data_IF_359461575212
#
_entry.id   IF_359461575212
#
_cell.length_a   1.000
_cell.length_b   1.000
_cell.length_c   1.000
_cell.angle_alpha   90.00
_cell.angle_beta   90.00
_cell.angle_gamma   90.00
#
_symmetry.space_group_name_H-M   'P 1'
#
loop_
_entity.id
_entity.type
_entity.pdbx_description
1 polymer ?
#
# COMPACT_ATOMS: atom_id res chain seq x y z
N UNK A 1 19.10 25.25 49.81
CA UNK A 1 18.92 25.50 48.54
C UNK A 1 18.39 24.28 47.93
N UNK A 2 17.14 23.73 47.60
CA UNK A 2 17.06 22.47 47.44
C UNK A 2 16.36 22.99 45.69
N UNK A 3 16.93 22.29 44.50
CA UNK A 3 16.48 22.71 42.97
C UNK A 3 15.19 21.57 42.90
N UNK A 4 14.09 22.58 42.69
CA UNK A 4 13.09 21.60 42.03
C UNK A 4 12.81 21.01 41.10
N UNK A 5 12.56 19.87 41.82
CA UNK A 5 12.53 18.19 40.64
C UNK A 5 11.13 18.37 39.65
N UNK A 6 10.38 18.97 40.13
CA UNK A 6 8.90 18.87 39.53
C UNK A 6 8.93 19.51 38.16
N UNK A 7 9.44 20.38 37.49
CA UNK A 7 8.96 20.75 36.14
C UNK A 7 9.71 20.25 35.65
N UNK A 8 10.30 18.69 35.15
CA UNK A 8 10.65 17.72 33.59
C UNK A 8 10.09 16.92 33.48
N UNK A 9 8.73 16.93 34.27
CA UNK A 9 7.58 15.86 33.58
C UNK A 9 6.71 16.05 33.13
N UNK A 10 6.45 17.66 32.78
CA UNK A 10 5.48 17.97 31.69
C UNK A 10 5.63 18.46 30.55
N UNK A 11 6.79 18.42 29.94
CA UNK A 11 7.52 18.74 28.84
C UNK A 11 7.55 17.88 27.41
N UNK A 12 7.90 16.05 28.27
CA UNK A 12 7.76 15.38 27.62
C UNK A 12 6.05 14.11 27.59
N UNK A 13 5.12 15.12 27.80
CA UNK A 13 3.72 14.76 27.52
C UNK A 13 3.67 15.84 26.17
N UNK A 14 3.55 16.80 26.53
CA UNK A 14 3.11 17.90 25.32
C UNK A 14 4.30 17.54 24.01
N UNK A 15 5.17 17.28 23.96
CA UNK A 15 6.17 16.69 22.56
C UNK A 15 5.31 15.59 22.19
N UNK A 16 4.71 14.77 22.59
CA UNK A 16 4.10 13.61 21.78
C UNK A 16 2.76 13.86 21.55
N UNK A 17 2.06 14.43 22.30
CA UNK A 17 0.80 15.16 21.77
C UNK A 17 0.96 15.90 20.58
N UNK A 18 1.65 17.20 20.33
CA UNK A 18 2.38 17.48 19.07
C UNK A 18 2.67 16.54 18.00
N UNK A 19 2.98 15.88 18.15
CA UNK A 19 3.64 14.85 16.84
C UNK A 19 2.86 14.24 16.51
N UNK A 20 1.79 13.29 16.77
CA UNK A 20 0.49 13.02 16.62
C UNK A 20 -0.40 13.21 15.66
N UNK A 21 -0.52 15.12 16.55
CA UNK A 21 -1.64 15.92 15.69
C UNK A 21 -1.01 16.22 14.36
N UNK A 22 0.58 16.31 14.47
CA UNK A 22 1.12 16.63 13.10
C UNK A 22 1.09 15.44 11.90
N UNK A 23 1.14 14.66 12.64
CA UNK A 23 1.52 13.16 11.55
C UNK A 23 -0.37 12.67 11.08
N UNK A 24 -1.03 13.10 11.55
CA UNK A 24 -2.90 12.77 11.09
C UNK A 24 -2.79 13.80 10.43
N UNK A 25 -2.31 15.03 10.38
CA UNK A 25 -2.88 16.54 9.78
C UNK A 25 -2.07 16.11 8.11
N UNK A 26 -1.00 16.05 8.71
CA UNK A 26 -0.08 14.83 6.82
C UNK A 26 -1.06 14.13 6.42
N UNK A 27 -1.24 12.95 7.12
CA UNK A 27 -2.05 12.21 6.35
C UNK A 27 -3.38 12.55 5.89
N UNK A 28 -4.38 13.67 6.67
CA UNK A 28 -5.49 14.08 5.76
C UNK A 28 -5.26 14.92 4.72
N UNK A 29 -3.69 15.38 4.68
CA UNK A 29 -3.91 16.39 3.51
C UNK A 29 -3.67 15.58 2.26
N UNK A 30 -2.99 14.36 2.07
CA UNK A 30 -2.33 13.64 1.24
C UNK A 30 -3.83 12.74 0.79
N UNK A 31 -4.70 12.38 2.37
CA UNK A 31 -5.74 11.56 1.10
C UNK A 31 -7.00 12.93 0.73
N UNK A 32 -6.99 14.02 0.85
CA UNK A 32 -7.45 15.19 0.91
C UNK A 32 -7.06 15.46 -0.69
N UNK A 33 -5.78 15.72 -1.00
CA UNK A 33 -4.93 15.78 -2.16
C UNK A 33 -5.61 15.10 -3.41
N UNK A 34 -5.51 13.52 -2.74
CA UNK A 34 -5.90 12.20 -3.69
C UNK A 34 -7.63 12.08 -4.34
N UNK A 35 -8.68 12.85 -3.51
CA UNK A 35 -9.65 12.90 -3.47
C UNK A 35 -9.96 13.91 -4.73
N UNK A 36 -9.31 15.26 -4.26
CA UNK A 36 -9.42 16.45 -5.12
C UNK A 36 -8.54 16.15 -6.54
N UNK A 37 -7.82 15.09 -6.77
CA UNK A 37 -7.34 14.92 -8.11
C UNK A 37 -8.42 13.86 -8.81
N UNK A 38 -8.98 14.27 -10.04
CA UNK A 38 -9.95 13.57 -10.81
C UNK A 38 -8.93 12.03 -11.00
N UNK A 39 -7.85 11.95 -11.06
CA UNK A 39 -6.68 11.04 -11.71
C UNK A 39 -7.03 9.80 -11.00
N UNK A 40 -7.07 9.89 -9.75
CA UNK A 40 -7.22 8.98 -8.37
C UNK A 40 -8.31 8.65 -8.33
N UNK A 41 -9.57 8.80 -8.81
CA UNK A 41 -10.77 8.13 -9.05
C UNK A 41 -10.39 7.32 -9.71
N UNK A 42 -9.82 7.62 -11.41
CA UNK A 42 -9.49 6.42 -12.58
C UNK A 42 -8.78 5.81 -11.93
N UNK A 43 -7.50 5.58 -11.18
CA UNK A 43 -6.98 4.68 -10.55
C UNK A 43 -7.37 3.78 -9.74
N UNK A 44 -8.31 4.17 -8.69
CA UNK A 44 -9.17 3.63 -7.86
C UNK A 44 -10.63 2.92 -8.34
N UNK A 45 -11.03 3.54 -9.62
CA UNK A 45 -12.52 2.80 -10.32
C UNK A 45 -11.82 2.03 -11.17
N UNK A 46 -10.35 2.11 -11.43
CA UNK A 46 -9.40 0.81 -12.73
C UNK A 46 -9.26 -0.05 -11.73
N UNK A 47 -8.48 0.25 -10.73
CA UNK A 47 -8.30 -1.40 -10.44
C UNK A 47 -9.40 -2.00 -9.61
N UNK A 48 -10.74 -1.57 -8.88
CA UNK A 48 -12.01 -2.48 -8.88
C UNK A 48 -12.20 -2.49 -10.03
N UNK A 49 -12.72 -1.91 -11.31
CA UNK A 49 -12.69 -2.87 -12.64
C UNK A 49 -11.87 -3.55 -12.98
N UNK A 50 -10.83 -4.15 -12.76
CA UNK A 50 -9.95 -4.86 -12.99
C UNK A 50 -10.03 -6.21 -11.66
N UNK A 51 -9.93 -5.70 -10.75
CA UNK A 51 -10.46 -6.70 -9.79
C UNK A 51 -12.04 -7.61 -9.59
N UNK A 52 -13.32 -6.77 -10.17
CA UNK A 52 -14.16 -7.24 -10.51
C UNK A 52 -13.69 -8.16 -11.91
N UNK A 53 -13.67 -7.99 -12.71
CA UNK A 53 -13.17 -8.33 -13.75
C UNK A 53 -12.19 -9.76 -14.23
N UNK A 54 -11.21 -9.52 -13.44
CA UNK A 54 -10.33 -10.72 -13.05
C UNK A 54 -11.48 -12.08 -12.61
N UNK A 55 -12.05 -11.50 -11.27
CA UNK A 55 -12.72 -12.88 -10.29
C UNK A 55 -13.82 -13.16 -10.93
N UNK A 56 -14.80 -12.63 -11.87
CA UNK A 56 -16.01 -12.93 -12.56
C UNK A 56 -15.64 -13.39 -13.77
N UNK A 57 -14.72 -12.96 -14.68
CA UNK A 57 -14.71 -13.43 -16.17
C UNK A 57 -13.15 -14.43 -16.17
N UNK A 58 -11.92 -13.87 -15.46
CA UNK A 58 -10.72 -14.34 -15.75
C UNK A 58 -10.91 -15.96 -14.71
N UNK A 59 -11.32 -15.74 -13.80
CA UNK A 59 -11.48 -17.11 -12.94
C UNK A 59 -12.66 -18.28 -13.31
N UNK A 60 -13.32 -17.67 -14.32
CA UNK A 60 -14.51 -18.20 -14.44
C UNK A 60 -15.83 -19.17 -13.52
N UNK A 61 -15.87 -17.51 -12.69
CA UNK A 61 -16.31 -17.95 -10.87
C UNK A 61 -17.93 -18.61 -10.94
N UNK A 62 -18.43 -18.87 -12.16
CA UNK A 62 -19.81 -18.86 -12.83
C UNK A 62 -19.37 -20.62 -13.15
N UNK A 63 -18.52 -21.05 -13.69
CA UNK A 63 -18.55 -21.99 -14.38
C UNK A 63 -17.65 -23.25 -13.30
N UNK A 64 -17.22 -22.63 -12.46
CA UNK A 64 -16.64 -23.60 -11.52
C UNK A 64 -17.61 -24.13 -10.13
N UNK A 65 -18.93 -23.26 -10.07
CA UNK A 65 -20.26 -24.42 -9.30
C UNK A 65 -19.59 -24.17 -7.96
N UNK A 66 -18.25 -23.38 -7.48
CA UNK A 66 -17.76 -23.26 -5.81
C UNK A 66 -17.51 -22.04 -5.56
N UNK A 67 -17.76 -21.81 -3.99
CA UNK A 67 -17.85 -20.78 -3.45
C UNK A 67 -16.70 -20.32 -2.66
N UNK A 68 -15.58 -19.88 -3.46
CA UNK A 68 -13.89 -19.97 -3.29
C UNK A 68 -13.58 -18.64 -3.62
N UNK A 69 -12.98 -17.94 -2.55
CA UNK A 69 -12.39 -16.76 -2.81
C UNK A 69 -10.84 -16.70 -3.07
N UNK A 70 -10.44 -17.36 -3.43
CA UNK A 70 -8.64 -17.60 -3.51
C UNK A 70 -8.29 -16.92 -4.85
N UNK A 71 -8.97 -17.01 -5.51
CA UNK A 71 -8.18 -16.79 -7.22
C UNK A 71 -8.92 -14.70 -6.90
N UNK A 72 -8.98 -14.66 -6.16
CA UNK A 72 -9.09 -13.13 -5.81
C UNK A 72 -7.65 -12.26 -5.46
N UNK A 73 -7.32 -13.58 -4.18
CA UNK A 73 -6.32 -13.24 -3.79
C UNK A 73 -4.77 -13.84 -4.51
N UNK A 74 -5.15 -14.50 -5.59
CA UNK A 74 -3.93 -14.97 -6.55
C UNK A 74 -3.60 -13.96 -7.15
N UNK A 75 -4.94 -12.96 -7.62
CA UNK A 75 -4.47 -11.66 -8.63
C UNK A 75 -4.26 -10.58 -7.73
N UNK A 76 -4.66 -10.66 -6.18
CA UNK A 76 -4.62 -9.59 -5.54
C UNK A 76 -2.62 -8.55 -5.21
N UNK A 77 -1.56 -9.66 -5.69
CA UNK A 77 -0.42 -9.06 -5.50
C UNK A 77 0.22 -8.58 -6.89
N UNK A 78 0.10 -8.75 -7.95
CA UNK A 78 -0.36 -8.17 -9.38
C UNK A 78 -1.15 -7.04 -9.71
N UNK A 79 -2.24 -6.69 -8.89
CA UNK A 79 -2.83 -5.64 -9.26
C UNK A 79 -2.75 -4.22 -8.05
N UNK A 80 -1.97 -4.86 -7.09
CA UNK A 80 -1.52 -3.95 -5.82
C UNK A 80 -0.41 -3.57 -6.75
N UNK A 81 0.74 -3.90 -7.14
CA UNK A 81 1.70 -3.66 -8.01
C UNK A 81 1.41 -2.07 -8.42
N UNK A 82 0.03 -2.13 -9.44
CA UNK A 82 0.00 -1.29 -9.74
C UNK A 82 -0.79 0.08 -9.05
N UNK A 83 -1.86 -0.74 -7.91
CA UNK A 83 -2.81 0.74 -7.49
C UNK A 83 -1.11 1.02 -6.48
N UNK A 84 -0.56 0.67 -5.53
CA UNK A 84 0.56 1.03 -4.70
C UNK A 84 1.31 1.68 -5.93
N UNK A 85 1.63 1.67 -6.78
CA UNK A 85 3.05 2.67 -7.52
C UNK A 85 2.16 3.85 -7.85
N UNK A 86 0.58 3.56 -8.13
CA UNK A 86 0.17 4.72 -8.90
C UNK A 86 -0.53 6.08 -7.44
N UNK A 87 -0.73 5.36 -6.45
CA UNK A 87 -0.78 5.96 -5.09
C UNK A 87 0.27 6.57 -4.57
N UNK A 88 1.79 6.41 -4.98
CA UNK A 88 2.75 6.90 -4.01
C UNK A 88 3.78 7.54 -5.20
N UNK A 89 3.28 7.89 -6.91
CA UNK A 89 3.99 8.44 -7.65
C UNK A 89 4.25 9.89 -7.58
N UNK A 90 3.23 10.36 -6.96
CA UNK A 90 3.27 11.96 -7.00
C UNK A 90 3.57 12.38 -5.82
N UNK A 91 4.00 11.52 -4.63
CA UNK A 91 3.86 11.82 -3.44
C UNK A 91 5.40 12.84 -3.11
N UNK A 92 6.73 12.05 -3.80
CA UNK A 92 7.48 13.21 -3.49
C UNK A 92 8.12 14.02 -4.63
N UNK A 93 7.69 13.33 -5.66
CA UNK A 93 8.18 13.88 -6.91
C UNK A 93 7.49 14.79 -7.40
N UNK A 94 5.98 15.77 -7.42
CA UNK A 94 5.39 16.37 -7.35
C UNK A 94 5.97 17.81 -6.67
N UNK A 95 6.42 17.41 -5.52
CA UNK A 95 7.00 18.26 -4.03
C UNK A 95 8.61 18.88 -4.41
N UNK A 96 8.95 17.40 -5.30
CA UNK A 96 10.94 18.20 -5.71
C UNK A 96 10.73 18.58 -6.77
N UNK A 97 9.59 18.24 -7.67
CA UNK A 97 9.56 19.61 -9.43
C UNK A 97 8.94 20.72 -8.79
N UNK A 98 8.46 21.01 -7.62
CA UNK A 98 7.74 22.39 -7.69
C UNK A 98 8.64 23.33 -6.76
N UNK A 99 10.06 22.66 -5.98
CA UNK A 99 10.52 22.87 -5.41
C UNK A 99 10.17 23.52 -3.72
N UNK A 100 9.12 22.83 -3.40
CA UNK A 100 8.43 23.10 -2.32
C UNK A 100 9.19 21.97 -1.20
N UNK A 101 9.81 21.08 -1.50
CA UNK A 101 10.84 20.17 -0.42
C UNK A 101 12.01 20.75 0.31
N UNK A 102 12.19 21.75 -0.43
CA UNK A 102 13.48 22.65 0.35
C UNK A 102 12.60 23.43 1.83
N UNK A 103 11.21 23.70 1.42
CA UNK A 103 10.87 24.72 2.16
C UNK A 103 10.30 23.62 3.58
N UNK A 104 9.96 22.35 3.00
CA UNK A 104 9.43 21.18 3.85
C UNK A 104 10.85 20.92 4.97
N UNK A 105 11.93 20.96 4.32
CA UNK A 105 13.50 20.57 5.00
C UNK A 105 13.37 21.66 5.60
N UNK A 106 13.65 22.71 5.85
CA UNK A 106 14.00 23.83 6.56
C UNK A 106 12.32 23.87 7.65
N UNK A 107 11.78 23.46 7.53
CA UNK A 107 10.78 23.58 8.57
C UNK A 107 11.13 22.51 9.90
N UNK A 108 10.70 23.00 11.33
CA UNK A 108 11.13 22.56 12.47
C UNK A 108 10.85 21.55 13.02
N UNK A 109 10.00 20.76 11.72
CA UNK A 109 9.35 19.06 12.08
C UNK A 109 10.77 18.15 12.04
N UNK A 110 10.65 17.17 12.59
CA UNK A 110 11.46 16.01 12.30
C UNK A 110 11.10 14.86 10.56
N UNK A 111 12.11 14.73 9.95
CA UNK A 111 12.08 14.99 8.75
C UNK A 111 10.79 13.13 8.73
N UNK A 112 11.32 11.94 9.55
CA UNK A 112 10.60 10.59 9.79
C UNK A 112 8.88 11.21 10.11
N UNK A 113 8.59 11.93 10.58
CA UNK A 113 7.31 12.55 10.73
C UNK A 113 6.41 12.62 9.76
N UNK A 114 7.19 13.60 8.74
CA UNK A 114 6.71 13.70 7.76
C UNK A 114 6.61 12.89 6.67
N UNK A 115 7.87 11.65 6.78
CA UNK A 115 7.93 10.35 5.88
C UNK A 115 5.99 9.31 6.11
N UNK A 116 6.38 9.35 7.63
CA UNK A 116 5.12 8.10 8.16
C UNK A 116 3.94 8.95 8.30
N UNK A 117 3.82 10.34 8.31
CA UNK A 117 2.40 11.13 7.56
C UNK A 117 2.12 10.82 5.88
N UNK A 118 2.88 10.83 5.21
CA UNK A 118 2.79 10.37 3.78
C UNK A 118 2.40 8.96 3.84
N UNK A 119 3.45 7.96 4.62
CA UNK A 119 3.01 5.90 4.32
C UNK A 119 1.66 6.02 4.99
N UNK A 120 1.21 6.55 6.05
CA UNK A 120 0.08 6.30 6.77
C UNK A 120 -1.33 6.53 5.77
N UNK A 121 -1.14 7.80 5.31
CA UNK A 121 -2.20 8.04 4.01
C UNK A 121 -2.35 7.41 3.28
N UNK A 122 -1.23 6.99 2.47
CA UNK A 122 -2.03 6.07 1.51
C UNK A 122 -1.70 4.63 2.03
N UNK A 123 -1.38 4.17 3.51
CA UNK A 123 -1.96 3.16 3.71
C UNK A 123 -3.25 3.12 4.19
N UNK A 124 -3.97 4.15 4.53
CA UNK A 124 -5.16 4.47 4.94
C UNK A 124 -6.45 4.78 2.92
N UNK A 125 -5.57 4.83 1.97
CA UNK A 125 -5.85 4.99 1.07
C UNK A 125 -6.22 3.38 0.50
N UNK A 126 -4.92 2.90 0.59
CA UNK A 126 -4.99 1.06 0.58
C UNK A 126 -5.97 0.43 0.96
N UNK A 127 -6.26 0.42 2.57
CA UNK A 127 -7.19 0.26 3.29
C UNK A 127 -7.97 0.14 2.32
N UNK A 128 -8.77 1.60 2.18
CA UNK A 128 -10.41 2.17 1.47
C UNK A 128 -10.57 1.25 0.60
N UNK A 129 -8.96 0.97 -0.82
CA UNK A 129 -9.04 0.06 -1.66
C UNK A 129 -9.84 -1.02 -1.53
N UNK A 130 -8.97 -1.67 -0.61
CA UNK A 130 -9.49 -3.30 -0.15
C UNK A 130 -10.97 -3.58 0.18
N UNK A 131 -11.20 -2.45 1.25
CA UNK A 131 -12.55 -2.42 1.62
C UNK A 131 -13.67 -2.07 0.79
N UNK A 132 -13.36 -1.51 -0.44
CA UNK A 132 -14.50 -1.43 -1.60
C UNK A 132 -14.21 -2.42 -2.38
N UNK A 133 -13.52 -3.62 -2.09
CA UNK A 133 -13.73 -5.08 -2.60
C UNK A 133 -14.28 -5.93 -1.67
N UNK A 134 -15.00 -5.82 -0.37
CA UNK A 134 -15.71 -6.41 0.78
C UNK A 134 -16.74 -7.04 0.29
N UNK A 135 -17.92 -6.45 -0.85
CA UNK A 135 -19.16 -6.98 -0.69
C UNK A 135 -18.90 -7.85 -1.91
N UNK A 136 -17.18 -8.43 -2.78
CA UNK A 136 -17.03 -9.66 -3.36
C UNK A 136 -17.46 -11.03 -2.21
N UNK A 137 -16.52 -11.28 -1.27
CA UNK A 137 -17.06 -12.18 -0.84
C UNK A 137 -17.98 -12.45 -0.14
N UNK A 138 -18.65 -11.24 0.65
CA UNK A 138 -20.33 -11.35 0.62
C UNK A 138 -21.53 -12.03 -0.15
N UNK A 139 -20.93 -11.33 -1.58
CA UNK A 139 -21.99 -11.94 -2.88
C UNK A 139 -21.76 -13.72 -3.31
N UNK A 140 -19.85 -13.76 -2.83
CA UNK A 140 -20.01 -15.25 -2.90
C UNK A 140 -20.54 -16.40 -1.70
N UNK A 141 -20.43 -15.70 -0.45
CA UNK A 141 -21.50 -16.13 0.68
C UNK A 141 -22.82 -16.44 0.51
N UNK A 142 -23.24 -15.42 -0.11
CA UNK A 142 -24.90 -15.73 -0.19
C UNK A 142 -24.93 -16.81 -1.98
N UNK A 143 -23.96 -17.43 -2.08
CA UNK A 143 -24.29 -18.04 -3.22
C UNK A 143 -23.69 -19.46 -2.49
N UNK A 144 -23.14 -19.70 -1.71
CA UNK A 144 -22.46 -20.99 -1.28
C UNK A 144 -21.99 -21.20 0.17
N UNK A 145 -21.63 -22.12 0.65
CA UNK A 145 -20.74 -22.24 2.16
C UNK A 145 -18.99 -21.44 1.33
N UNK A 146 -18.97 -20.58 2.44
CA UNK A 146 -17.76 -19.69 2.45
C UNK A 146 -17.27 -19.70 3.46
N UNK A 147 -15.92 -20.39 3.91
CA UNK A 147 -14.78 -20.18 5.02
C UNK A 147 -14.46 -18.59 5.21
N UNK A 148 -14.62 -18.37 6.09
CA UNK A 148 -14.92 -16.64 6.59
C UNK A 148 -13.22 -16.53 7.02
N UNK A 149 -12.34 -18.05 7.56
CA UNK A 149 -10.95 -17.90 8.11
C UNK A 149 -9.71 -17.66 6.67
N UNK A 150 -10.06 -18.25 5.88
CA UNK A 150 -8.87 -17.79 4.96
C UNK A 150 -9.33 -16.85 4.13
N UNK A 151 -10.46 -16.01 3.99
CA UNK A 151 -11.35 -14.40 3.72
C UNK A 151 -10.37 -13.68 4.15
N UNK A 152 -10.27 -13.50 5.95
CA UNK A 152 -10.02 -12.38 6.83
C UNK A 152 -8.29 -12.81 6.59
N UNK A 153 -7.69 -14.05 6.39
CA UNK A 153 -6.06 -14.04 6.70
C UNK A 153 -5.50 -13.47 5.35
N UNK A 154 -6.51 -13.41 4.23
CA UNK A 154 -6.08 -13.08 3.26
C UNK A 154 -6.10 -11.96 2.22
N UNK A 155 -7.56 -11.15 3.08
CA UNK A 155 -7.01 -9.78 3.64
C UNK A 155 -5.99 -8.77 4.36
N UNK A 156 -5.75 -9.69 5.07
CA UNK A 156 -4.16 -9.25 5.84
C UNK A 156 -3.15 -9.10 5.40
N UNK A 157 -2.93 -10.15 4.64
CA UNK A 157 -2.26 -11.03 3.82
C UNK A 157 -1.86 -9.38 2.82
N UNK A 158 -3.11 -9.41 2.08
CA UNK A 158 -2.91 -8.37 0.92
C UNK A 158 -2.60 -6.95 1.40
N UNK A 159 -2.81 -6.96 2.88
CA UNK A 159 -2.52 -5.17 3.27
C UNK A 159 -1.58 -5.06 3.48
N UNK A 160 -1.16 -6.28 4.30
CA UNK A 160 0.90 -6.24 4.28
C UNK A 160 1.53 -5.84 3.20
N UNK A 161 1.03 -6.73 2.33
CA UNK A 161 1.99 -7.09 1.23
C UNK A 161 1.96 -5.38 0.28
N UNK A 162 0.59 -5.12 0.21
CA UNK A 162 0.53 -3.77 -0.39
C UNK A 162 1.30 -2.74 0.47
N UNK A 163 0.83 -2.71 1.82
CA UNK A 163 2.03 -1.46 2.69
C UNK A 163 3.29 -1.72 2.36
N UNK A 164 4.06 -2.82 2.04
CA UNK A 164 5.36 -2.93 1.47
C UNK A 164 5.50 -2.57 0.31
N UNK A 165 4.74 -3.13 -0.78
CA UNK A 165 4.94 -2.19 -2.08
C UNK A 165 4.77 -0.58 -2.08
N UNK A 166 3.66 0.31 -1.14
CA UNK A 166 3.67 1.66 -0.64
C UNK A 166 4.97 2.20 -0.30
N UNK A 167 5.93 1.14 0.32
CA UNK A 167 7.07 1.86 1.01
C UNK A 167 8.26 1.90 0.25
N UNK A 168 8.31 0.53 -1.12
CA UNK A 168 9.20 0.85 -1.96
C UNK A 168 8.99 2.11 -3.44
N UNK A 169 7.36 1.81 -3.47
CA UNK A 169 7.07 3.27 -3.91
C UNK A 169 6.99 4.76 -3.75
N UNK A 170 7.22 4.93 -2.65
CA UNK A 170 7.24 5.98 -1.81
C UNK A 170 9.02 6.48 -2.07
N UNK A 171 9.71 5.34 -1.62
CA UNK A 171 11.63 5.05 -1.83
C UNK A 171 11.47 5.62 -3.38
N UNK A 172 10.54 4.92 -4.64
CA UNK A 172 11.03 5.76 -5.72
C UNK A 172 10.54 6.80 -6.30
N UNK A 173 9.16 7.29 -5.51
CA UNK A 173 9.05 9.06 -5.84
C UNK A 173 9.84 9.78 -5.50
N UNK A 174 10.83 9.20 -3.91
CA UNK A 174 11.56 10.24 -3.38
C UNK A 174 12.96 10.42 -4.29
N UNK A 175 13.34 9.42 -4.82
CA UNK A 175 14.56 9.47 -6.17
C UNK A 175 13.78 10.28 -7.29
N UNK A 176 12.79 10.06 -7.89
CA UNK A 176 12.45 10.97 -9.03
C UNK A 176 11.93 12.39 -8.99
N UNK A 177 12.15 13.04 -9.97
CA UNK A 177 11.52 14.17 -10.61
C UNK A 177 10.50 14.29 -11.07
N UNK A 178 9.82 13.21 -11.69
CA UNK A 178 8.47 13.01 -12.43
C UNK A 178 8.27 11.87 -12.08
N UNK A 179 6.72 12.15 -11.62
CA UNK A 179 5.75 11.06 -11.14
C UNK A 179 5.64 9.99 -12.46
N UNK A 180 5.58 10.18 -13.69
CA UNK A 180 5.96 9.41 -14.43
C UNK A 180 6.98 8.01 -14.28
N UNK A 181 8.23 8.68 -14.04
CA UNK A 181 8.99 7.76 -13.97
C UNK A 181 9.42 7.23 -12.59
N UNK A 182 8.77 7.69 -11.90
CA UNK A 182 8.52 7.19 -10.45
C UNK A 182 7.57 5.83 -10.11
N UNK A 183 6.50 5.87 -10.97
CA UNK A 183 5.74 5.15 -11.01
C UNK A 183 6.23 3.82 -12.04
N UNK A 184 7.04 4.15 -13.03
CA UNK A 184 7.82 2.90 -13.77
C UNK A 184 8.49 2.14 -12.65
N UNK A 185 9.58 3.27 -12.06
CA UNK A 185 10.63 2.47 -11.41
C UNK A 185 10.07 1.54 -10.02
N UNK A 186 9.03 2.00 -9.86
CA UNK A 186 7.89 1.66 -8.60
C UNK A 186 7.62 0.45 -9.13
N UNK A 187 7.02 -0.05 -10.35
CA UNK A 187 6.60 -0.85 -10.43
C UNK A 187 7.62 -1.89 -11.10
N UNK A 188 8.67 -1.82 -11.30
CA UNK A 188 9.78 -2.47 -11.65
C UNK A 188 10.25 -3.32 -10.49
N UNK A 189 9.97 -2.57 -9.40
CA UNK A 189 11.04 -2.71 -8.05
C UNK A 189 9.74 -3.75 -7.18
N UNK A 190 8.70 -3.29 -7.45
CA UNK A 190 7.66 -4.30 -7.44
C UNK A 190 7.39 -5.48 -7.61
N UNK A 191 7.33 -5.23 -9.16
CA UNK A 191 7.55 -6.51 -9.97
C UNK A 191 8.71 -7.58 -9.83
N UNK A 192 10.02 -6.73 -9.74
CA UNK A 192 11.04 -7.93 -9.58
C UNK A 192 10.87 -8.64 -7.76
N UNK A 193 10.20 -7.99 -7.17
CA UNK A 193 9.91 -8.58 -5.53
C UNK A 193 8.97 -9.34 -5.63
N UNK A 194 7.72 -9.59 -6.70
CA UNK A 194 6.57 -10.31 -7.22
C UNK A 194 7.49 -11.60 -7.99
N UNK A 195 8.18 -11.37 -8.59
CA UNK A 195 9.23 -12.36 -9.20
C UNK A 195 9.83 -13.27 -8.45
N UNK A 196 10.63 -12.65 -8.09
CA UNK A 196 11.22 -13.63 -7.01
C UNK A 196 10.65 -14.22 -6.09
N UNK A 197 9.56 -13.99 -5.42
CA UNK A 197 8.41 -14.79 -4.55
C UNK A 197 7.48 -16.05 -5.66
N UNK A 198 7.38 -15.52 -6.85
CA UNK A 198 6.84 -16.80 -7.96
C UNK A 198 7.22 -18.09 -8.26
N UNK A 199 7.08 -18.80 -8.20
CA UNK A 199 7.15 -20.34 -9.34
C UNK A 199 7.77 -20.14 -10.47
N UNK A 200 7.96 -18.57 -11.20
CA UNK A 200 8.47 -18.75 -12.31
C UNK A 200 10.31 -18.76 -12.14
N UNK A 201 10.56 -18.50 -11.20
CA UNK A 201 12.13 -18.44 -10.70
C UNK A 201 12.61 -19.88 -10.15
N UNK A 202 12.00 -19.96 -9.32
CA UNK A 202 11.96 -21.32 -8.81
C UNK A 202 12.50 -22.67 -9.90
N UNK A 203 11.04 -22.35 -11.44
CA UNK A 203 11.37 -23.53 -12.17
C UNK A 203 12.61 -23.14 -13.26
N UNK A 204 12.90 -21.94 -13.18
CA UNK A 204 14.05 -21.61 -14.14
C UNK A 204 15.84 -22.01 -13.57
N UNK A 205 15.49 -21.79 -12.21
CA UNK A 205 16.93 -22.21 -11.54
C UNK A 205 17.11 -23.60 -10.98
N UNK A 206 16.37 -24.36 -11.34
CA UNK A 206 16.48 -25.62 -10.38
C UNK A 206 16.46 -26.50 -9.07
N UNK A 207 16.11 -27.68 -8.27
CA UNK A 207 15.52 -27.82 -7.41
C UNK A 207 16.31 -27.64 -6.03
N UNK A 208 17.43 -27.23 -6.64
CA UNK A 208 18.50 -26.73 -5.21
C UNK A 208 18.21 -25.43 -4.71
N UNK A 209 18.45 -24.48 -5.84
CA UNK A 209 17.72 -23.00 -5.31
C UNK A 209 16.71 -22.28 -4.97
N UNK A 210 15.65 -23.32 -6.23
CA UNK A 210 14.44 -23.48 -5.32
C UNK A 210 13.77 -23.56 -3.91
N UNK A 211 14.84 -24.37 -3.12
CA UNK A 211 14.45 -24.19 -1.75
C UNK A 211 15.08 -23.64 -0.90
N UNK A 212 16.11 -22.42 -0.93
CA UNK A 212 16.68 -21.71 -0.27
C UNK A 212 15.61 -20.30 -1.07
N UNK A 213 15.45 -20.01 -2.22
CA UNK A 213 13.85 -19.01 -2.42
C UNK A 213 13.12 -18.93 -1.60
N UNK A 214 12.18 -20.33 -1.53
CA UNK A 214 11.60 -20.34 -1.18
C UNK A 214 10.77 -20.50 0.50
N UNK A 215 11.98 -20.37 1.23
CA UNK A 215 12.41 -20.35 2.73
C UNK A 215 12.15 -18.25 2.95
N UNK A 216 12.43 -17.75 1.84
CA UNK A 216 12.71 -16.23 1.64
C UNK A 216 11.26 -15.52 0.97
N UNK A 217 10.27 -16.49 0.47
CA UNK A 217 9.52 -15.94 -0.03
C UNK A 217 8.04 -16.01 1.45
N UNK A 218 8.31 -17.30 2.49
CA UNK A 218 7.29 -17.01 3.20
C UNK A 218 7.55 -16.70 4.57
#
# INVERSE_FOLDING_TARGET
MQPDITQKSGTFGQHSAHGRTMLWRIAQKEISLFFASPVSYLFLGGFLAVVLFMFFWGEAFFARNIADVRPLFNAMPLLLIFLASSLTMRLWSEERRSGTLEHVLTQSTPLWQFVLGKFIGCSLLLLLALLLTLPLPFTVAMLGELDWGPVWAGYLATLLLGMLYLAIGLYASARSDNPIVALLVSVLLCGVFYLIGSNVITSLFGQNISQWLSLLST
#
